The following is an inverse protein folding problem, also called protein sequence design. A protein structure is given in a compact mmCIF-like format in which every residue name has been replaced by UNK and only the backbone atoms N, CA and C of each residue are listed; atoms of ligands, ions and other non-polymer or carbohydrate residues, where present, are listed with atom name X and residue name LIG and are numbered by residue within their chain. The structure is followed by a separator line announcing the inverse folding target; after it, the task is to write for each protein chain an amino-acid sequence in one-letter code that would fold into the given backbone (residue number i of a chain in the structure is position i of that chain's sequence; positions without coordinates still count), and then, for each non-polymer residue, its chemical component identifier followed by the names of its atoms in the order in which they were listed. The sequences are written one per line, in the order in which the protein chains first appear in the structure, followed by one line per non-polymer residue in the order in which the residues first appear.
data_IF_596294395216
#
_entry.id   IF_596294395216
#
_cell.length_a   1.000
_cell.length_b   1.000
_cell.length_c   1.000
_cell.angle_alpha   90.00
_cell.angle_beta   90.00
_cell.angle_gamma   90.00
#
_symmetry.space_group_name_H-M   'P 1'
#
loop_
_entity.id
_entity.type
_entity.pdbx_description
1 polymer ?
#
# COMPACT_ATOMS: atom_id res chain seq x y z
N UNK A 1 33.93 34.26 -6.84
CA UNK A 1 33.04 34.23 -6.02
C UNK A 1 31.73 34.94 -5.83
N UNK A 2 31.10 34.61 -6.67
CA UNK A 2 29.84 35.85 -7.31
C UNK A 2 28.71 35.72 -5.98
N UNK A 3 28.90 37.03 -5.78
CA UNK A 3 28.05 37.54 -4.62
C UNK A 3 26.47 36.97 -5.03
N UNK A 4 26.01 37.51 -6.43
CA UNK A 4 25.04 37.00 -7.22
C UNK A 4 24.30 35.45 -6.69
N UNK A 5 25.12 34.49 -7.19
CA UNK A 5 25.14 33.20 -6.87
C UNK A 5 24.50 32.49 -5.77
N UNK A 6 25.09 33.02 -4.56
CA UNK A 6 24.88 33.13 -3.11
C UNK A 6 23.63 33.43 -2.70
N UNK A 7 23.10 34.84 -3.33
CA UNK A 7 22.07 35.60 -3.33
C UNK A 7 20.67 34.62 -3.67
N UNK A 8 21.48 33.96 -5.11
CA UNK A 8 20.35 33.22 -5.63
C UNK A 8 19.73 31.86 -5.09
N UNK A 9 20.74 31.68 -4.47
CA UNK A 9 20.67 30.02 -3.46
C UNK A 9 19.87 30.46 -2.15
N UNK A 10 20.44 31.18 -1.70
CA UNK A 10 19.63 31.96 -0.16
C UNK A 10 17.87 32.52 -0.73
N UNK A 11 17.81 32.93 -1.75
CA UNK A 11 16.17 33.64 -2.36
C UNK A 11 15.54 32.30 -2.53
N UNK A 12 16.24 31.68 -2.82
CA UNK A 12 16.02 29.75 -3.39
C UNK A 12 14.96 29.06 -2.04
N UNK A 13 16.17 29.16 -0.75
CA UNK A 13 15.69 28.39 0.21
C UNK A 13 15.27 29.13 1.14
N UNK A 14 15.07 30.38 0.66
CA UNK A 14 14.00 31.48 1.72
C UNK A 14 12.38 31.50 1.17
N UNK A 15 12.74 31.12 0.05
CA UNK A 15 11.18 30.95 -0.95
C UNK A 15 10.74 29.17 -0.65
N UNK A 16 11.91 28.52 -0.85
CA UNK A 16 11.34 26.70 -0.29
C UNK A 16 11.16 27.37 1.29
N UNK A 17 11.86 27.86 1.93
CA UNK A 17 11.45 27.48 3.58
C UNK A 17 10.07 28.53 4.00
N UNK A 18 9.38 29.23 2.98
CA UNK A 18 8.43 30.02 3.26
C UNK A 18 7.19 29.18 2.69
N UNK A 19 7.52 28.30 1.39
CA UNK A 19 6.40 27.59 0.68
C UNK A 19 6.09 26.39 1.92
N UNK A 20 7.16 25.86 2.57
CA UNK A 20 7.34 24.63 3.27
C UNK A 20 6.49 25.12 4.30
N UNK A 21 6.42 26.43 5.00
CA UNK A 21 6.12 27.08 6.41
C UNK A 21 4.50 26.66 6.20
N UNK A 22 4.11 27.42 4.69
CA UNK A 22 2.96 27.30 4.39
C UNK A 22 1.82 26.29 3.94
N UNK A 23 3.02 25.06 3.35
CA UNK A 23 2.46 23.43 3.33
C UNK A 23 2.33 22.95 4.71
N UNK A 24 2.88 23.28 5.50
CA UNK A 24 2.93 22.88 7.01
C UNK A 24 2.06 23.59 7.84
N UNK A 25 1.61 24.84 7.46
CA UNK A 25 0.35 25.76 8.05
C UNK A 25 -0.68 24.82 7.65
N UNK A 26 -1.23 24.08 6.22
CA UNK A 26 -2.19 23.85 5.62
C UNK A 26 -2.16 22.02 6.17
N UNK A 27 -1.15 21.28 6.36
CA UNK A 27 -1.03 19.86 7.12
C UNK A 27 -1.89 20.00 8.39
N UNK A 28 -1.24 21.38 9.37
CA UNK A 28 -1.61 21.75 10.39
C UNK A 28 -3.07 21.55 10.66
N UNK A 29 -3.58 22.48 9.89
CA UNK A 29 -5.24 22.88 9.72
C UNK A 29 -5.93 21.58 8.98
N UNK A 30 -5.29 21.61 8.72
CA UNK A 30 -6.47 19.76 8.30
C UNK A 30 -6.46 18.86 9.45
N UNK A 31 -6.03 18.73 10.35
CA UNK A 31 -6.64 18.14 11.33
C UNK A 31 -8.00 19.08 12.24
N UNK A 32 -7.88 20.29 11.88
CA UNK A 32 -8.78 20.62 12.04
C UNK A 32 -10.26 21.43 11.25
N UNK A 33 -11.11 20.42 10.35
CA UNK A 33 -12.22 20.91 10.16
C UNK A 33 -11.97 21.65 8.92
N UNK A 34 -12.75 21.19 7.75
CA UNK A 34 -13.15 22.19 6.02
C UNK A 34 -12.16 21.67 5.21
N UNK A 35 -12.62 21.29 3.54
CA UNK A 35 -13.81 21.29 2.93
C UNK A 35 -13.00 22.51 2.47
N UNK A 36 -12.66 22.55 0.84
CA UNK A 36 -12.45 23.73 0.12
C UNK A 36 -11.16 24.43 -0.08
N UNK A 37 -9.70 23.65 -0.34
CA UNK A 37 -8.55 24.02 -0.84
C UNK A 37 -7.68 23.25 -1.55
N UNK A 38 -7.04 23.01 -2.45
CA UNK A 38 -6.62 22.31 -3.75
C UNK A 38 -5.49 20.96 -2.90
N UNK A 39 -5.90 19.88 -3.13
CA UNK A 39 -5.41 18.72 -2.29
C UNK A 39 -4.00 18.76 -2.50
N UNK A 40 -3.38 18.47 -1.84
CA UNK A 40 -1.58 18.10 -1.35
C UNK A 40 -1.51 16.80 -2.38
N UNK A 41 -0.98 17.28 -3.55
CA UNK A 41 -0.37 16.31 -4.36
C UNK A 41 0.84 15.34 -3.91
N UNK A 42 0.86 14.86 -3.04
CA UNK A 42 1.80 13.56 -2.45
C UNK A 42 1.53 12.37 -2.43
N UNK A 43 2.15 11.19 -2.43
CA UNK A 43 2.24 10.30 -1.77
C UNK A 43 3.18 9.87 -0.82
N UNK A 44 3.09 9.04 0.19
CA UNK A 44 3.51 8.69 1.25
C UNK A 44 3.79 7.09 1.65
N UNK A 45 5.44 6.46 1.68
CA UNK A 45 5.71 5.86 2.07
C UNK A 45 5.87 5.35 3.71
N UNK A 46 4.61 4.29 4.07
CA UNK A 46 4.94 4.69 5.89
C UNK A 46 6.02 3.69 6.02
N UNK A 47 6.98 3.46 6.59
CA UNK A 47 8.11 2.53 6.78
C UNK A 47 8.05 2.58 8.60
N UNK A 48 8.59 0.99 9.00
CA UNK A 48 9.50 0.87 9.96
C UNK A 48 10.83 1.21 10.62
N UNK A 49 11.27 2.17 9.96
CA UNK A 49 12.27 2.95 10.04
C UNK A 49 12.63 3.77 9.14
N UNK A 50 13.51 4.97 9.68
CA UNK A 50 13.66 6.20 8.79
C UNK A 50 14.84 5.58 8.08
N UNK A 51 15.07 6.09 6.41
CA UNK A 51 15.64 6.00 5.67
C UNK A 51 16.44 7.32 5.64
N UNK A 52 17.57 7.12 6.14
CA UNK A 52 18.80 8.46 6.22
C UNK A 52 19.23 8.30 4.72
N UNK A 53 19.62 9.80 4.13
CA UNK A 53 19.76 9.80 2.99
C UNK A 53 20.58 11.24 2.61
N UNK A 54 21.80 11.26 1.58
CA UNK A 54 22.16 12.12 1.52
C UNK A 54 21.74 12.67 0.31
N UNK A 55 22.39 13.63 0.23
CA UNK A 55 21.85 14.82 -1.30
C UNK A 55 22.10 13.63 -2.67
N UNK A 56 23.48 13.00 -2.70
CA UNK A 56 24.46 12.28 -3.90
C UNK A 56 22.97 11.18 -3.88
N UNK A 57 22.88 10.27 -2.70
CA UNK A 57 22.02 9.13 -2.93
C UNK A 57 20.42 9.92 -3.44
N UNK A 58 19.84 10.88 -2.68
CA UNK A 58 18.76 10.79 -3.71
C UNK A 58 18.73 11.29 -4.68
N UNK A 59 20.17 11.87 -5.81
CA UNK A 59 20.22 12.46 -6.99
C UNK A 59 20.29 10.88 -7.67
N UNK A 60 21.03 10.23 -7.22
CA UNK A 60 21.14 8.92 -7.90
C UNK A 60 19.96 8.44 -7.95
N UNK A 61 18.82 8.19 -6.96
CA UNK A 61 17.92 7.25 -7.23
C UNK A 61 16.89 8.11 -7.83
N UNK A 62 16.55 9.36 -8.36
CA UNK A 62 15.66 10.36 -9.13
C UNK A 62 16.47 10.31 -10.58
N UNK A 63 17.23 10.44 -11.04
CA UNK A 63 18.36 9.81 -12.23
C UNK A 63 17.87 8.58 -12.61
N UNK A 64 17.99 7.57 -11.78
CA UNK A 64 17.47 6.17 -12.35
C UNK A 64 16.02 5.78 -12.92
N UNK A 65 14.99 6.52 -11.44
CA UNK A 65 13.99 6.55 -11.57
C UNK A 65 13.39 7.31 -12.70
N UNK A 66 13.46 8.72 -13.13
CA UNK A 66 13.14 9.56 -14.17
C UNK A 66 14.16 9.29 -15.54
N UNK A 67 15.32 8.55 -15.66
CA UNK A 67 16.18 8.25 -16.93
C UNK A 67 16.45 9.67 -17.08
N UNK A 68 17.20 10.55 -16.48
CA UNK A 68 17.50 11.62 -16.43
C UNK A 68 18.75 11.89 -15.36
N UNK A 69 19.93 13.08 -16.24
CA UNK A 69 21.13 13.57 -15.49
C UNK A 69 21.30 14.73 -14.90
N UNK A 70 22.02 14.62 -13.88
CA UNK A 70 22.16 16.22 -13.26
C UNK A 70 23.24 16.63 -13.40
N UNK A 71 23.41 17.88 -13.86
CA UNK A 71 24.72 18.43 -14.00
C UNK A 71 25.50 19.09 -12.88
N UNK A 72 26.02 18.24 -12.21
CA UNK A 72 26.40 18.69 -10.70
C UNK A 72 27.87 19.54 -10.87
N UNK A 73 27.92 20.79 -10.23
CA UNK A 73 29.16 21.47 -10.46
C UNK A 73 28.55 22.39 -11.18
N UNK A 74 27.43 22.28 -12.37
CA UNK A 74 27.05 23.27 -13.02
C UNK A 74 26.46 24.16 -12.58
N UNK A 75 26.88 25.87 -12.19
CA UNK A 75 25.97 26.86 -11.88
C UNK A 75 24.73 27.41 -12.18
N UNK A 76 24.98 26.77 -13.93
CA UNK A 76 23.72 27.58 -14.75
C UNK A 76 22.84 26.13 -14.26
N UNK A 77 22.93 24.82 -13.35
CA UNK A 77 22.03 24.06 -13.83
C UNK A 77 20.24 24.09 -13.75
N UNK A 78 20.27 23.70 -14.36
CA UNK A 78 18.03 24.06 -14.10
C UNK A 78 17.72 22.94 -13.08
N UNK A 79 18.06 21.80 -13.60
CA UNK A 79 17.75 20.83 -12.86
C UNK A 79 19.04 20.56 -11.31
N UNK A 80 18.26 20.39 -10.12
CA UNK A 80 19.39 20.09 -9.15
C UNK A 80 18.16 19.25 -7.89
N UNK A 81 19.42 18.74 -7.07
CA UNK A 81 18.94 18.40 -5.51
C UNK A 81 19.46 18.92 -4.53
N UNK A 82 18.81 19.59 -3.61
CA UNK A 82 19.52 19.67 -2.55
C UNK A 82 19.29 19.73 -1.38
N UNK A 83 20.00 19.16 0.20
CA UNK A 83 19.08 19.05 1.19
C UNK A 83 18.94 20.60 1.89
N UNK A 84 17.88 20.74 2.45
CA UNK A 84 17.16 21.86 2.84
C UNK A 84 17.91 22.22 4.31
N UNK A 85 18.01 23.22 4.50
CA UNK A 85 19.12 23.51 6.10
C UNK A 85 18.25 23.02 7.15
N UNK A 86 18.44 22.93 8.32
CA UNK A 86 17.60 21.93 9.68
C UNK A 86 17.03 23.10 10.04
N UNK A 87 17.41 24.60 9.99
CA UNK A 87 16.83 25.92 10.62
C UNK A 87 15.40 26.03 9.61
N UNK A 88 15.48 25.94 8.63
CA UNK A 88 14.78 25.82 7.26
C UNK A 88 13.52 24.71 7.13
N UNK A 89 13.67 23.49 7.46
CA UNK A 89 13.04 22.46 7.43
C UNK A 89 11.39 22.18 8.06
N UNK A 90 10.72 21.60 7.61
CA UNK A 90 9.20 21.35 8.50
C UNK A 90 9.74 20.77 9.94
N UNK A 91 9.28 21.56 11.05
CA UNK A 91 9.34 20.87 11.94
C UNK A 91 8.31 19.74 12.63
N UNK A 92 8.72 18.55 11.63
CA UNK A 92 8.19 17.52 11.77
C UNK A 92 8.91 16.86 13.02
N UNK A 93 10.19 17.22 13.15
CA UNK A 93 10.75 16.34 14.26
C UNK A 93 12.19 16.21 13.45
N UNK A 94 12.91 15.12 13.92
CA UNK A 94 14.48 14.34 13.56
C UNK A 94 13.96 14.02 12.03
N UNK A 95 14.83 14.58 10.90
CA UNK A 95 14.40 14.44 9.82
C UNK A 95 15.16 14.95 9.11
N UNK A 96 14.67 14.74 7.20
CA UNK A 96 15.67 15.25 6.55
C UNK A 96 15.04 15.37 5.54
N UNK A 97 14.83 16.64 4.61
CA UNK A 97 13.93 17.31 3.51
C UNK A 97 15.08 17.67 2.31
N UNK A 98 14.83 17.03 1.08
CA UNK A 98 15.02 17.08 0.02
C UNK A 98 14.17 18.25 -1.17
N UNK A 99 14.99 19.57 -1.50
CA UNK A 99 14.03 19.86 -2.65
C UNK A 99 14.63 19.39 -3.82
N UNK A 100 14.17 18.87 -4.66
CA UNK A 100 14.26 18.44 -6.27
C UNK A 100 13.58 19.40 -7.23
N UNK A 101 14.29 19.66 -8.08
CA UNK A 101 13.77 20.77 -9.44
C UNK A 101 14.00 19.78 -10.47
N UNK A 102 12.97 19.51 -10.90
CA UNK A 102 13.30 18.63 -12.56
C UNK A 102 12.21 19.54 -13.78
N UNK A 103 12.62 19.35 -14.72
CA UNK A 103 11.53 19.59 -15.89
C UNK A 103 10.36 19.82 -15.15
N UNK A 104 9.91 18.93 -15.02
CA UNK A 104 8.83 18.54 -14.54
C UNK A 104 7.57 19.67 -13.17
N UNK A 105 8.81 20.04 -12.89
CA UNK A 105 8.36 20.66 -11.26
C UNK A 105 9.36 20.95 -10.03
N UNK A 106 8.85 21.16 -9.20
CA UNK A 106 9.64 21.45 -7.84
C UNK A 106 9.11 20.02 -6.71
N UNK A 107 9.67 19.55 -6.17
CA UNK A 107 9.30 18.24 -5.51
C UNK A 107 10.24 18.79 -4.30
N UNK A 108 9.56 18.43 -3.14
CA UNK A 108 9.96 17.74 -1.68
C UNK A 108 10.52 16.18 -2.27
N UNK A 109 11.34 15.28 -1.23
CA UNK A 109 11.61 14.47 -1.14
C UNK A 109 11.78 14.63 1.10
N UNK A 110 10.63 14.14 1.27
CA UNK A 110 10.99 14.22 2.92
C UNK A 110 11.45 13.01 3.73
N UNK A 111 12.13 12.95 5.00
CA UNK A 111 12.59 11.27 5.36
C UNK A 111 12.68 11.96 7.03
N UNK A 112 11.67 11.14 7.70
CA UNK A 112 11.08 11.36 9.27
C UNK A 112 11.55 10.19 10.02
N UNK A 113 11.70 10.33 11.07
CA UNK A 113 11.73 9.51 12.25
C UNK A 113 10.59 9.60 13.07
N UNK A 114 9.36 9.73 12.58
CA UNK A 114 8.43 9.63 13.70
C UNK A 114 7.17 8.42 12.74
N UNK A 115 6.38 8.34 14.18
CA UNK A 115 4.52 7.94 12.63
C UNK A 115 4.25 9.08 12.04
N UNK A 116 3.35 8.79 10.85
CA UNK A 116 2.86 10.28 10.24
C UNK A 116 1.75 10.50 10.58
N UNK A 117 1.17 9.05 11.09
CA UNK A 117 -0.02 9.51 12.22
C UNK A 117 0.15 8.54 13.76
N UNK A 118 -0.56 9.20 14.65
CA UNK A 118 -1.01 8.28 15.69
C UNK A 118 -2.01 7.74 15.86
N UNK A 119 -1.87 6.96 16.02
CA UNK A 119 -3.63 5.60 16.41
C UNK A 119 -3.34 4.98 17.55
N UNK A 120 -4.27 5.33 18.41
CA UNK A 120 -4.28 4.59 19.85
C UNK A 120 -4.95 3.32 19.27
N UNK A 121 -5.10 2.20 20.26
CA UNK A 121 -5.24 1.11 20.34
C UNK A 121 -6.28 0.89 20.13
N UNK A 122 -7.33 1.84 20.13
CA UNK A 122 -8.92 1.17 19.52
C UNK A 122 -8.90 1.44 18.03
N UNK A 123 -8.26 2.70 17.80
CA UNK A 123 -8.30 3.48 16.29
C UNK A 123 -7.46 1.64 15.78
N UNK A 124 -6.45 1.46 16.16
CA UNK A 124 -5.89 -0.29 15.45
C UNK A 124 -6.64 -0.78 15.25
N UNK A 125 -7.66 -1.72 16.33
CA UNK A 125 -8.57 -2.76 16.62
C UNK A 125 -9.60 -2.23 15.36
N UNK A 126 -10.18 -1.33 15.40
CA UNK A 126 -11.45 -0.88 14.07
C UNK A 126 -10.89 -0.83 12.65
N UNK A 127 -9.27 -1.07 12.62
CA UNK A 127 -8.88 -1.47 11.18
C UNK A 127 -9.36 -2.89 11.02
N UNK A 128 -10.27 -3.43 10.12
CA UNK A 128 -10.46 -4.76 9.67
C UNK A 128 -9.53 -5.45 9.13
N UNK A 129 -8.68 -4.97 8.06
CA UNK A 129 -7.86 -6.03 7.24
C UNK A 129 -6.28 -5.94 8.01
N UNK A 130 -5.93 -7.36 8.32
CA UNK A 130 -5.08 -7.54 9.60
C UNK A 130 -3.84 -6.71 8.71
N UNK A 131 -3.38 -6.54 7.03
CA UNK A 131 -2.52 -6.74 6.71
C UNK A 131 -2.21 -4.95 7.01
N UNK A 132 -3.52 -4.15 6.74
CA UNK A 132 -3.68 -2.84 6.94
C UNK A 132 -3.17 -2.21 8.50
N UNK A 133 -4.21 -3.12 9.28
CA UNK A 133 -3.40 -2.80 10.84
C UNK A 133 -2.33 -3.31 11.23
N UNK A 134 -1.66 -4.30 10.23
CA UNK A 134 -0.06 -4.63 10.72
C UNK A 134 0.64 -3.44 10.32
N UNK A 135 0.70 -2.62 8.88
CA UNK A 135 0.97 -1.52 8.57
C UNK A 135 1.52 -0.50 9.77
N UNK A 136 0.21 -0.07 10.16
CA UNK A 136 -0.51 1.11 10.74
C UNK A 136 0.34 0.85 12.56
N UNK A 137 0.29 -0.45 12.60
CA UNK A 137 0.73 -0.62 14.17
C UNK A 137 2.37 -0.63 14.17
N UNK A 138 3.40 -1.26 12.80
CA UNK A 138 4.00 -0.99 12.58
C UNK A 138 5.01 0.20 12.28
N UNK A 139 4.48 1.29 11.75
CA UNK A 139 5.18 2.55 11.24
C UNK A 139 5.26 3.47 12.56
N UNK A 140 6.99 3.36 12.41
CA UNK A 140 7.50 4.81 13.00
C UNK A 140 8.22 5.47 12.43
N UNK A 141 8.21 5.63 11.30
CA UNK A 141 8.80 6.54 10.14
C UNK A 141 7.90 6.77 8.83
N UNK A 142 8.20 7.65 8.04
CA UNK A 142 7.90 7.38 7.06
C UNK A 142 8.86 8.83 5.84
N UNK A 143 8.43 8.41 4.92
CA UNK A 143 9.11 9.35 3.76
C UNK A 143 8.44 9.94 2.55
N UNK A 144 8.27 10.72 2.28
CA UNK A 144 7.25 11.49 1.64
C UNK A 144 7.35 12.10 0.34
N UNK A 145 6.56 12.12 -0.83
CA UNK A 145 6.83 13.08 -2.67
C UNK A 145 6.34 13.82 -2.43
N UNK A 146 6.14 15.10 -2.30
CA UNK A 146 5.03 15.81 -2.36
C UNK A 146 5.16 17.06 -3.40
N UNK A 147 4.57 17.10 -4.28
CA UNK A 147 4.82 18.55 -5.11
C UNK A 147 4.89 19.90 -4.45
N UNK A 148 5.58 20.72 -4.44
CA UNK A 148 5.44 22.33 -3.98
C UNK A 148 5.18 22.82 -5.20
N UNK A 149 5.55 22.98 -6.55
CA UNK A 149 4.92 23.66 -7.48
C UNK A 149 5.29 22.80 -8.67
N UNK A 150 4.34 22.93 -10.11
CA UNK A 150 4.34 22.53 -11.05
C UNK A 150 5.11 23.87 -12.05
N UNK A 151 6.22 23.18 -12.90
CA UNK A 151 6.34 24.27 -13.94
C UNK A 151 5.45 24.27 -15.03
N UNK A 152 5.38 25.43 -15.52
CA UNK A 152 4.28 25.51 -16.79
C UNK A 152 2.54 25.02 -16.61
N UNK A 153 1.91 25.09 -17.30
CA UNK A 153 0.20 25.01 -17.32
C UNK A 153 -0.19 23.75 -17.21
N UNK A 154 0.51 22.84 -16.91
CA UNK A 154 0.00 21.27 -16.26
C UNK A 154 -0.85 21.27 -15.52
N UNK A 155 -2.00 20.36 -15.60
CA UNK A 155 -2.62 20.27 -14.15
C UNK A 155 -1.82 19.38 -13.19
N UNK A 156 -1.72 19.65 -12.18
CA UNK A 156 -1.34 19.32 -10.67
C UNK A 156 -0.95 18.01 -10.57
N UNK A 157 -2.15 17.13 -11.10
CA UNK A 157 -2.27 15.83 -10.89
C UNK A 157 -1.33 15.10 -11.65
N UNK A 158 -0.88 15.91 -13.02
CA UNK A 158 0.24 15.07 -13.27
C UNK A 158 1.71 15.00 -13.25
N UNK A 159 1.56 15.14 -11.46
CA UNK A 159 2.63 14.98 -11.37
C UNK A 159 2.80 13.48 -10.40
N UNK A 160 1.34 12.74 -10.34
CA UNK A 160 1.56 11.76 -9.69
C UNK A 160 2.55 10.72 -10.01
N UNK A 161 2.68 10.55 -11.61
CA UNK A 161 3.56 9.54 -12.24
C UNK A 161 5.15 9.65 -11.78
N UNK A 162 5.06 11.25 -11.81
CA UNK A 162 6.64 11.31 -11.45
C UNK A 162 7.31 11.11 -9.88
N UNK A 163 6.10 11.77 -8.89
CA UNK A 163 5.92 11.05 -7.95
C UNK A 163 6.20 9.91 -6.86
N UNK A 164 5.24 8.80 -8.15
CA UNK A 164 5.12 7.34 -8.09
C UNK A 164 6.76 6.64 -8.13
N UNK A 165 7.08 7.15 -9.49
CA UNK A 165 8.61 6.55 -9.84
C UNK A 165 9.67 6.92 -8.99
N UNK A 166 9.90 8.55 -8.32
CA UNK A 166 10.40 8.79 -7.23
C UNK A 166 10.32 7.51 -5.96
N UNK A 167 9.12 7.91 -5.75
CA UNK A 167 8.80 7.02 -4.32
C UNK A 167 9.38 5.39 -4.20
N UNK A 168 8.79 4.98 -5.19
CA UNK A 168 9.19 3.35 -5.90
C UNK A 168 10.64 3.42 -6.07
N UNK A 169 11.44 4.48 -6.64
CA UNK A 169 13.09 4.35 -5.99
C UNK A 169 13.58 4.22 -4.56
N UNK A 170 12.73 4.93 -4.07
CA UNK A 170 12.64 4.92 -2.17
C UNK A 170 12.49 3.67 -1.59
N UNK A 171 12.36 2.81 -2.31
CA UNK A 171 11.77 1.12 -1.25
C UNK A 171 12.69 0.23 -1.09
N UNK A 172 12.64 -0.16 0.43
CA UNK A 172 13.32 -1.17 0.69
C UNK A 172 12.81 -1.76 1.53
N UNK A 173 13.20 -2.72 1.96
CA UNK A 173 13.35 -3.68 3.81
C UNK A 173 12.10 -3.44 4.47
N UNK A 174 12.36 -1.81 4.96
CA UNK A 174 11.55 -1.11 5.94
C UNK A 174 10.72 -0.27 5.39
N UNK A 175 9.89 -0.53 3.87
CA UNK A 175 8.94 -0.33 3.30
C UNK A 175 7.51 -0.92 4.09
N UNK A 176 6.70 -0.55 4.26
CA UNK A 176 5.10 -1.24 4.62
C UNK A 176 4.35 -0.73 3.89
N UNK A 177 3.92 0.26 3.47
CA UNK A 177 2.70 0.44 2.97
C UNK A 177 2.94 1.98 2.50
N UNK A 178 1.88 2.23 1.33
CA UNK A 178 1.56 3.36 0.57
C UNK A 178 0.10 4.20 0.92
N UNK A 179 0.00 5.37 1.18
CA UNK A 179 -0.80 6.23 1.75
C UNK A 179 -0.90 7.52 0.43
N UNK A 180 -1.91 7.62 0.00
CA UNK A 180 -2.21 8.94 -0.44
C UNK A 180 -2.82 9.92 0.70
N UNK A 181 -2.81 11.01 0.95
CA UNK A 181 -3.35 11.91 1.64
C UNK A 181 -4.53 12.52 1.28
N UNK A 182 -4.73 12.95 -0.25
CA UNK A 182 -5.43 13.44 -0.97
C UNK A 182 -6.57 12.25 -1.12
N UNK A 183 -6.61 11.06 -0.94
CA UNK A 183 -7.66 10.58 -1.47
C UNK A 183 -8.00 9.99 0.30
N UNK A 184 -7.18 10.35 1.25
CA UNK A 184 -6.86 9.14 2.59
C UNK A 184 -7.24 8.06 2.67
N UNK A 185 -6.50 7.13 1.72
CA UNK A 185 -6.77 5.76 1.86
C UNK A 185 -4.96 5.52 1.58
N UNK A 186 -4.54 4.25 2.28
CA UNK A 186 -3.64 3.55 2.37
C UNK A 186 -3.72 1.92 1.83
N UNK A 187 -2.48 1.43 1.36
CA UNK A 187 -3.00 0.26 0.63
C UNK A 187 -1.34 -0.33 1.66
N UNK A 188 -1.46 -1.52 2.06
CA UNK A 188 -0.05 -2.61 2.14
C UNK A 188 0.90 -2.33 0.82
N UNK A 189 2.48 -2.94 1.00
CA UNK A 189 3.19 -2.59 0.01
C UNK A 189 3.04 -4.03 -0.16
N UNK A 190 2.57 -4.58 -1.72
CA UNK A 190 3.00 -5.78 -2.08
C UNK A 190 3.27 -5.51 -3.71
N UNK A 191 3.47 -6.68 -4.47
CA UNK A 191 4.11 -6.73 -5.86
C UNK A 191 3.20 -5.53 -6.54
N UNK A 192 1.69 -5.60 -6.43
CA UNK A 192 0.77 -4.72 -6.82
C UNK A 192 1.12 -3.13 -6.75
N UNK A 193 1.39 -3.01 -5.86
CA UNK A 193 2.16 -1.37 -4.88
C UNK A 193 2.79 -0.89 -5.41
N UNK A 194 4.19 -1.95 -5.94
CA UNK A 194 5.08 -1.32 -6.51
C UNK A 194 5.00 -1.25 -7.91
N UNK A 195 3.90 -1.93 -8.62
CA UNK A 195 3.93 -1.89 -10.39
C UNK A 195 3.30 -0.91 -10.27
N UNK A 196 1.69 -0.48 -9.56
CA UNK A 196 1.06 0.81 -9.52
C UNK A 196 1.80 2.05 -9.42
N UNK A 197 2.90 2.13 -8.45
CA UNK A 197 3.74 3.25 -8.52
C UNK A 197 4.27 3.67 -9.71
N UNK A 198 5.08 2.73 -10.06
CA UNK A 198 5.86 2.25 -11.85
C UNK A 198 5.11 3.29 -12.92
N UNK A 199 3.41 3.16 -12.73
CA UNK A 199 2.75 3.15 -13.84
C UNK A 199 2.77 4.41 -13.76
N UNK A 200 1.71 4.65 -15.00
CA UNK A 200 1.40 6.14 -15.37
C UNK A 200 0.20 6.63 -14.53
N UNK A 201 -0.32 5.87 -14.15
CA UNK A 201 -1.39 6.10 -12.82
C UNK A 201 -1.21 5.36 -11.49
N UNK A 202 -0.66 6.02 -10.82
CA UNK A 202 -0.25 5.91 -9.65
C UNK A 202 -1.19 5.62 -8.39
N UNK A 203 -2.27 6.11 -8.55
CA UNK A 203 -3.70 6.78 -8.07
C UNK A 203 -4.75 5.62 -8.52
N UNK A 204 -4.63 4.33 -9.16
CA UNK A 204 -4.79 3.53 -9.54
C UNK A 204 -4.81 2.24 -8.30
N UNK A 205 -3.66 2.51 -7.47
CA UNK A 205 -3.46 1.67 -6.60
C UNK A 205 -4.34 1.64 -5.31
N UNK A 206 -5.30 2.96 -5.25
CA UNK A 206 -5.96 2.67 -4.14
C UNK A 206 -7.49 3.28 -4.96
N UNK A 207 -7.90 2.83 -5.86
CA UNK A 207 -8.79 2.00 -6.39
C UNK A 207 -9.38 0.85 -6.45
N UNK A 208 -8.41 -0.27 -6.31
CA UNK A 208 -8.35 -1.62 -6.32
C UNK A 208 -9.49 -2.02 -4.89
N UNK A 209 -10.19 -3.01 -5.26
CA UNK A 209 -11.16 -3.09 -4.06
C UNK A 209 -10.32 -4.58 -3.54
N UNK A 210 -9.73 -4.78 -2.37
CA UNK A 210 -8.78 -6.23 -1.94
C UNK A 210 -9.98 -6.52 -0.56
N UNK A 211 -10.29 -7.80 -0.98
CA UNK A 211 -11.19 -8.05 0.37
C UNK A 211 -10.08 -8.11 1.48
N UNK A 212 -10.79 -7.72 2.33
CA UNK A 212 -9.48 -7.77 3.98
C UNK A 212 -9.39 -8.70 3.95
N UNK A 213 -7.85 -8.97 4.42
CA UNK A 213 -7.44 -10.20 5.61
C UNK A 213 -8.07 -10.28 6.83
N UNK A 214 -8.81 -11.17 7.40
CA UNK A 214 -8.89 -11.39 8.60
C UNK A 214 -8.08 -11.69 9.72
N UNK A 215 -7.59 -11.52 11.04
CA UNK A 215 -7.46 -12.42 11.69
C UNK A 215 -8.61 -12.92 12.78
N UNK A 216 -8.94 -13.96 12.96
CA UNK A 216 -9.41 -15.09 13.71
C UNK A 216 -8.69 -15.81 14.34
N UNK A 217 -9.34 -15.64 15.89
CA UNK A 217 -8.30 -16.11 16.99
C UNK A 217 -8.32 -17.60 16.30
N UNK A 218 -7.47 -18.61 16.55
CA UNK A 218 -7.13 -20.05 16.53
C UNK A 218 -8.36 -21.11 16.96
N UNK A 219 -8.79 -20.26 18.21
CA UNK A 219 -9.47 -21.24 19.12
C UNK A 219 -11.03 -20.23 19.15
N UNK A 220 -11.78 -20.05 18.06
CA UNK A 220 -13.09 -19.26 17.64
C UNK A 220 -14.22 -20.40 17.41
N UNK A 221 -14.67 -21.16 18.32
CA UNK A 221 -15.29 -22.29 18.09
C UNK A 221 -16.67 -22.07 17.43
N UNK A 222 -17.20 -20.30 16.61
CA UNK A 222 -17.97 -20.37 15.82
C UNK A 222 -17.12 -20.51 14.54
N UNK A 223 -15.86 -20.58 13.84
CA UNK A 223 -15.12 -20.70 13.00
C UNK A 223 -14.48 -22.32 13.17
N UNK A 224 -14.65 -22.75 14.13
CA UNK A 224 -14.27 -23.97 14.12
C UNK A 224 -15.44 -25.27 13.74
N UNK A 225 -17.02 -24.79 14.18
CA UNK A 225 -17.86 -25.15 13.76
C UNK A 225 -18.44 -25.10 12.22
N UNK A 226 -17.79 -24.00 11.86
CA UNK A 226 -18.15 -23.90 10.21
C UNK A 226 -17.45 -24.49 9.69
N UNK A 227 -15.96 -24.65 10.06
CA UNK A 227 -15.01 -26.04 9.90
C UNK A 227 -14.64 -27.24 9.44
N UNK A 228 -15.99 -27.69 10.28
CA UNK A 228 -15.92 -28.87 10.47
C UNK A 228 -17.21 -29.21 9.94
N UNK A 229 -17.98 -27.73 9.92
CA UNK A 229 -19.38 -28.45 8.91
C UNK A 229 -19.27 -28.16 7.15
N UNK A 230 -18.00 -27.27 6.57
CA UNK A 230 -17.60 -27.21 5.83
C UNK A 230 -17.06 -28.73 5.37
N UNK A 231 -16.56 -29.04 6.19
CA UNK A 231 -15.75 -30.57 6.04
C UNK A 231 -16.67 -31.89 5.51
N UNK A 232 -17.51 -31.32 6.54
CA UNK A 232 -19.07 -32.54 6.74
C UNK A 232 -19.59 -32.49 5.29
N UNK A 233 -19.60 -31.24 5.01
CA UNK A 233 -20.90 -31.23 3.55
C UNK A 233 -20.02 -31.40 2.56
N UNK A 234 -18.19 -31.63 2.41
CA UNK A 234 -17.62 -31.41 1.26
C UNK A 234 -18.24 -32.43 -0.03
N UNK A 235 -19.06 -33.37 0.46
CA UNK A 235 -19.40 -34.68 -1.07
C UNK A 235 -20.63 -33.69 -1.94
N UNK A 236 -21.19 -32.81 -0.99
CA UNK A 236 -22.23 -31.68 -1.99
C UNK A 236 -21.33 -30.81 -2.77
N UNK A 237 -20.14 -30.21 -2.49
CA UNK A 237 -19.35 -29.67 -3.58
C UNK A 237 -18.76 -30.52 -5.10
N UNK A 238 -18.45 -31.96 -4.19
CA UNK A 238 -17.99 -32.49 -5.54
C UNK A 238 -18.70 -33.18 -6.24
N UNK A 239 -19.95 -33.17 -5.29
CA UNK A 239 -21.18 -33.72 -6.66
C UNK A 239 -21.56 -32.50 -7.69
N UNK A 240 -21.48 -31.52 -7.07
CA UNK A 240 -21.92 -30.36 -8.06
C UNK A 240 -20.79 -30.23 -8.47
N UNK A 241 -19.43 -29.59 -8.61
CA UNK A 241 -18.15 -29.63 -9.37
C UNK A 241 -18.35 -31.18 -10.46
N UNK A 242 -18.83 -32.21 -10.33
CA UNK A 242 -18.94 -33.08 -11.02
C UNK A 242 -20.14 -32.99 -12.42
N UNK A 243 -21.13 -32.32 -11.75
CA UNK A 243 -22.57 -32.78 -12.43
C UNK A 243 -22.20 -31.16 -13.55
N UNK A 244 -21.69 -29.82 -13.21
CA UNK A 244 -21.90 -29.12 -13.59
C UNK A 244 -22.94 -28.18 -14.01
N UNK A 245 -23.89 -28.93 -13.68
CA UNK A 245 -25.53 -28.31 -14.14
C UNK A 245 -25.65 -26.87 -14.59
N UNK A 246 -26.10 -26.52 -15.59
CA UNK A 246 -26.59 -25.10 -16.18
C UNK A 246 -26.99 -24.38 -15.19
N UNK A 247 -26.13 -23.29 -14.94
CA UNK A 247 -26.27 -22.45 -13.54
C UNK A 247 -25.49 -22.50 -12.48
N UNK A 248 -24.91 -23.44 -12.19
CA UNK A 248 -23.62 -23.94 -11.17
C UNK A 248 -22.66 -22.85 -11.58
N UNK A 249 -21.58 -22.49 -10.98
CA UNK A 249 -20.19 -21.70 -11.40
C UNK A 249 -19.68 -21.39 -10.17
N UNK A 250 -18.51 -20.38 -10.62
CA UNK A 250 -17.37 -20.33 -9.25
C UNK A 250 -17.60 -21.13 -8.08
N UNK A 251 -16.78 -22.17 -8.50
CA UNK A 251 -15.95 -23.60 -7.65
C UNK A 251 -14.82 -23.04 -6.92
N UNK A 252 -14.61 -22.55 -5.84
CA UNK A 252 -13.79 -22.32 -4.76
C UNK A 252 -13.37 -23.16 -3.71
N UNK A 253 -12.51 -23.09 -3.12
CA UNK A 253 -11.89 -23.48 -2.03
C UNK A 253 -11.09 -22.74 -1.26
N UNK A 254 -11.55 -22.81 0.04
CA UNK A 254 -10.62 -21.97 1.35
C UNK A 254 -9.62 -23.11 1.34
N UNK A 255 -8.57 -22.65 1.33
CA UNK A 255 -7.27 -23.84 1.82
C UNK A 255 -5.75 -22.83 2.50
N UNK A 256 -5.83 -23.75 3.75
CA UNK A 256 -4.80 -23.42 4.90
C UNK A 256 -3.42 -23.52 4.00
N UNK A 257 -2.93 -22.08 4.05
CA UNK A 257 -1.01 -22.75 4.08
C UNK A 257 -0.11 -22.23 5.42
N UNK A 258 0.43 -22.67 5.34
CA UNK A 258 0.90 -22.60 6.33
C UNK A 258 2.67 -22.09 6.63
N UNK A 259 3.09 -21.56 6.69
CA UNK A 259 4.97 -20.95 6.95
C UNK A 259 5.26 -20.39 8.09
N UNK A 260 5.91 -21.17 8.86
CA UNK A 260 6.57 -21.10 10.30
C UNK A 260 5.58 -21.30 11.53
N UNK A 261 5.48 -20.14 12.17
CA UNK A 261 3.96 -19.81 13.34
C UNK A 261 2.65 -19.36 12.44
N UNK A 262 2.57 -18.63 10.93
CA UNK A 262 1.78 -18.62 10.44
C UNK A 262 1.06 -19.00 9.35
N UNK A 263 -0.39 -19.32 9.70
CA UNK A 263 -1.50 -20.20 8.98
C UNK A 263 -2.20 -18.98 8.41
N UNK A 264 -2.46 -18.73 6.96
CA UNK A 264 -3.18 -17.90 6.07
C UNK A 264 -4.43 -18.95 5.04
N UNK A 265 -5.45 -18.40 5.23
CA UNK A 265 -6.65 -18.98 4.44
C UNK A 265 -6.57 -18.55 3.24
N UNK A 266 -6.26 -19.11 2.03
CA UNK A 266 -6.66 -18.54 0.57
C UNK A 266 -7.88 -19.18 -0.12
N UNK A 267 -7.90 -18.40 -0.85
CA UNK A 267 -9.17 -19.21 -2.07
C UNK A 267 -8.74 -19.49 -2.97
N UNK A 268 -8.67 -21.02 -3.76
CA UNK A 268 -8.60 -21.53 -4.48
C UNK A 268 -9.50 -21.57 -5.69
N UNK A 269 -9.36 -21.20 -7.02
CA UNK A 269 -10.18 -21.41 -8.03
C UNK A 269 -10.14 -23.13 -8.88
N UNK A 270 -11.07 -23.97 -8.08
CA UNK A 270 -11.13 -25.33 -8.60
C UNK A 270 -10.95 -25.70 -9.87
N UNK A 271 -10.09 -26.32 -10.48
CA UNK A 271 -9.84 -27.18 -11.64
C UNK A 271 -10.33 -28.36 -11.88
N UNK A 272 -9.37 -29.06 -10.71
CA UNK A 272 -9.99 -30.52 -10.84
C UNK A 272 -10.16 -31.27 -9.61
N UNK A 273 -10.76 -32.09 -9.33
CA UNK A 273 -10.36 -32.98 -8.30
C UNK A 273 -10.53 -34.63 -8.54
N UNK A 274 -9.34 -35.10 -8.34
CA UNK A 274 -8.89 -36.44 -8.02
C UNK A 274 -8.43 -36.94 -6.93
N UNK A 275 -9.35 -37.59 -6.57
CA UNK A 275 -9.63 -38.25 -4.89
C UNK A 275 -9.92 -37.00 -3.51
N UNK A 276 -8.64 -37.05 -3.42
CA UNK A 276 -8.28 -36.45 -2.31
C UNK A 276 -7.58 -35.15 -2.46
N UNK A 277 -7.14 -34.89 -3.48
CA UNK A 277 -6.56 -34.00 -4.62
C UNK A 277 -7.01 -33.13 -5.00
N UNK A 278 -6.97 -31.78 -4.64
CA UNK A 278 -7.68 -31.05 -5.66
C UNK A 278 -6.36 -29.72 -6.41
N UNK A 279 -6.63 -29.39 -7.84
CA UNK A 279 -5.52 -28.62 -8.20
C UNK A 279 -6.62 -27.45 -8.88
N UNK A 280 -5.72 -26.02 -8.64
CA UNK A 280 -6.50 -24.98 -9.00
C UNK A 280 -5.50 -23.85 -9.17
N UNK A 281 -6.26 -22.74 -9.43
CA UNK A 281 -5.64 -21.56 -9.40
C UNK A 281 -5.72 -20.32 -7.92
N UNK A 282 -4.63 -20.06 -7.48
CA UNK A 282 -4.75 -18.96 -6.03
C UNK A 282 -5.66 -17.48 -6.48
N UNK A 283 -6.45 -17.29 -6.08
CA UNK A 283 -8.03 -16.62 -6.27
C UNK A 283 -7.89 -15.68 -5.22
N UNK A 284 -6.72 -15.21 -4.44
CA UNK A 284 -6.36 -13.68 -3.66
C UNK A 284 -5.15 -13.67 -3.33
N UNK A 285 -4.39 -12.64 -3.14
CA UNK A 285 -3.12 -12.40 -3.23
C UNK A 285 -2.70 -12.70 -1.63
N UNK A 286 -1.82 -13.85 -1.39
CA UNK A 286 -1.29 -13.98 -0.41
C UNK A 286 -0.19 -13.06 0.26
N UNK A 287 -0.32 -13.14 1.76
CA UNK A 287 0.05 -12.12 2.66
C UNK A 287 1.56 -12.50 2.80
N UNK A 288 1.37 -13.65 4.28
CA UNK A 288 2.58 -14.57 4.53
C UNK A 288 3.04 -15.64 4.19
N UNK A 289 2.70 -15.99 2.72
CA UNK A 289 3.26 -17.40 2.20
C UNK A 289 3.95 -16.97 1.42
N UNK A 290 5.36 -17.45 1.22
CA UNK A 290 6.78 -17.05 0.50
C UNK A 290 6.68 -17.97 -0.45
N UNK A 291 6.49 -17.52 -1.54
CA UNK A 291 6.73 -18.12 -3.15
C UNK A 291 5.34 -18.73 -3.76
N UNK A 292 4.53 -18.12 -2.73
CA UNK A 292 2.92 -18.15 -3.30
C UNK A 292 2.63 -16.97 -4.28
N UNK A 293 1.85 -16.82 -5.27
CA UNK A 293 1.42 -15.51 -5.88
C UNK A 293 -0.38 -15.95 -6.18
N UNK A 294 -0.79 -14.68 -6.34
CA UNK A 294 -2.00 -14.78 -6.96
C UNK A 294 -1.91 -15.29 -8.79
N UNK A 295 -3.21 -15.80 -8.88
CA UNK A 295 -2.86 -16.72 -10.52
C UNK A 295 -1.92 -17.75 -10.63
N UNK A 296 -1.33 -18.32 -9.20
CA UNK A 296 -0.58 -19.48 -9.31
C UNK A 296 -1.07 -20.36 -8.86
N UNK A 297 -0.90 -21.59 -9.52
CA UNK A 297 -1.56 -22.96 -10.13
C UNK A 297 -0.73 -24.08 -9.13
N UNK A 298 -1.79 -24.62 -7.91
CA UNK A 298 -1.92 -25.27 -6.96
C UNK A 298 -1.99 -26.67 -6.52
N UNK A 299 -1.70 -27.55 -6.38
CA UNK A 299 -2.19 -28.23 -6.01
C UNK A 299 -2.07 -29.38 -4.26
N UNK A 300 -3.32 -29.58 -3.94
CA UNK A 300 -3.70 -29.23 -2.24
C UNK A 300 -4.45 -30.48 -2.20
N UNK A 301 -4.61 -31.16 -1.00
CA UNK A 301 -4.95 -32.53 -0.34
C UNK A 301 -6.47 -31.70 0.28
N UNK A 302 -7.38 -32.39 0.75
CA UNK A 302 -8.53 -32.20 0.98
C UNK A 302 -8.27 -31.97 2.62
N UNK A 303 -7.71 -32.39 3.64
CA UNK A 303 -7.25 -31.98 4.94
C UNK A 303 -6.90 -30.34 5.04
N UNK A 304 -6.33 -29.85 4.05
CA UNK A 304 -5.91 -27.93 4.30
C UNK A 304 -7.21 -27.28 3.55
N UNK A 305 -8.46 -28.01 3.50
CA UNK A 305 -9.90 -27.31 3.19
C UNK A 305 -10.44 -27.00 4.45
N UNK A 306 -10.77 -25.49 4.25
CA UNK A 306 -11.55 -25.20 5.81
C UNK A 306 -12.82 -24.56 5.19
N UNK A 307 -12.80 -24.37 3.99
CA UNK A 307 -14.19 -23.81 3.71
C UNK A 307 -14.35 -24.05 2.35
N UNK A 308 -15.44 -24.53 1.49
CA UNK A 308 -16.02 -24.19 0.50
C UNK A 308 -17.01 -23.19 -0.21
N UNK A 309 -16.82 -22.86 -1.48
CA UNK A 309 -18.46 -22.09 -2.21
C UNK A 309 -18.56 -22.50 -3.39
N UNK A 310 -19.36 -22.41 -4.09
CA UNK A 310 -20.06 -22.78 -5.33
C UNK A 310 -21.42 -21.65 -5.37
N UNK A 311 -21.70 -21.05 -6.94
CA UNK A 311 -23.22 -20.72 -7.35
C UNK A 311 -23.87 -21.65 -7.83
N UNK A 312 -25.13 -21.51 -7.27
CA UNK A 312 -26.23 -22.08 -8.20
C UNK A 312 -27.18 -20.80 -8.56
N UNK A 313 -27.13 -20.90 -9.38
CA UNK A 313 -28.07 -19.00 -9.56
C UNK A 313 -27.50 -18.24 -9.04
N UNK A 314 -28.09 -17.42 -8.35
CA UNK A 314 -27.94 -16.16 -7.62
C UNK A 314 -27.23 -16.78 -5.92
N UNK A 315 -27.71 -17.96 -5.69
CA UNK A 315 -27.13 -18.41 -4.69
C UNK A 315 -26.01 -18.83 -4.77
N UNK A 316 -25.54 -18.55 -3.33
CA UNK A 316 -24.34 -19.02 -2.20
C UNK A 316 -24.40 -20.22 -1.56
N UNK A 317 -23.95 -21.45 -2.51
CA UNK A 317 -24.08 -22.53 -1.68
C UNK A 317 -22.65 -22.90 -0.75
N UNK A 318 -22.65 -23.50 0.50
CA UNK A 318 -21.10 -23.40 1.31
C UNK A 318 -20.78 -22.32 1.47
N UNK A 319 -19.82 -21.70 1.87
CA UNK A 319 -19.44 -20.21 2.47
C UNK A 319 -19.43 -20.33 3.58
N UNK A 320 -19.21 -21.34 4.38
CA UNK A 320 -19.75 -21.16 6.27
C UNK A 320 -19.03 -20.40 6.91
N UNK A 321 -17.12 -20.33 6.43
CA UNK A 321 -16.92 -19.46 7.32
C UNK A 321 -17.23 -17.74 7.08
N UNK A 322 -17.53 -17.67 5.59
CA UNK A 322 -17.62 -16.30 5.28
C UNK A 322 -19.29 -16.13 6.01
N UNK A 323 -19.90 -16.84 6.33
CA UNK A 323 -21.17 -16.36 7.08
C UNK A 323 -20.87 -15.83 8.86
N UNK A 324 -20.01 -16.68 9.04
CA UNK A 324 -19.43 -16.15 10.32
C UNK A 324 -18.89 -15.30 10.31
N UNK A 325 -17.81 -14.91 9.96
CA UNK A 325 -17.02 -13.69 9.22
C UNK A 325 -18.27 -12.78 9.56
N UNK A 326 -19.11 -12.47 8.37
CA UNK A 326 -20.12 -11.43 8.07
C UNK A 326 -20.86 -11.28 9.17
N UNK A 327 -21.31 -12.23 10.05
CA UNK A 327 -22.04 -12.24 11.80
C UNK A 327 -20.91 -11.55 12.25
N UNK A 328 -19.58 -11.93 12.24
CA UNK A 328 -18.59 -11.01 13.61
C UNK A 328 -18.97 -9.38 12.99
N UNK A 329 -18.84 -9.50 11.83
CA UNK A 329 -18.39 -7.92 11.52
C UNK A 329 -19.81 -6.77 11.68
N UNK A 330 -20.90 -7.46 11.66
CA UNK A 330 -22.40 -6.87 12.20
C UNK A 330 -22.69 -6.72 12.95
N UNK A 331 -21.61 -7.57 14.18
CA UNK A 331 -21.34 -7.41 15.42
C UNK A 331 -20.83 -6.09 16.29
N UNK A 332 -19.47 -5.84 15.53
CA UNK A 332 -18.58 -4.85 15.67
C UNK A 332 -18.60 -3.25 15.11
N UNK A 333 -19.47 -3.42 14.11
CA UNK A 333 -20.50 -1.96 12.99
C UNK A 333 -21.69 -1.32 13.99
#
# INVERSE_FOLDING_TARGET
MDFWITVGIIVLLAVAAVLVKQALYRVRQRNAVAKDDDPLISLVLLRSLRLALTEDEVRARVSRALAMSFDVGNEHATEFVMEVPAEARPPFGEGQTFLVKIAAGFFFVHSYAKPYMDLDARALDDIMDQRLRRVMAEHRAWLSVDLLREIGDTAREAAYPTIGKILAAMLDEDSLGVLSPALSRCKPLNDDARDALLSDDPLALFSTVSLPVFSVAADDAAMEAAIAEARERWPEFVAAFAAQEADTGGFNVKVMFTHGDYTEHIWVEVETIDGETITGTVGNEPDAIPGLKFDDRVTVTMDRISDWMYFNGEEMVGGFTVKVLTEMMNRKG
#
